data_IF_858743289440
#
_entry.id   IF_858743289440
#
_cell.length_a   1.000
_cell.length_b   1.000
_cell.length_c   1.000
_cell.angle_alpha   90.00
_cell.angle_beta   90.00
_cell.angle_gamma   90.00
#
_symmetry.space_group_name_H-M   'P 1'
#
loop_
_entity.id
_entity.type
_entity.pdbx_description
1 polymer ?
#
# COMPACT_ATOMS: atom_id res chain seq x y z
N UNK A 1 16.43 9.18 -38.02
CA UNK A 1 15.01 9.96 -39.02
C UNK A 1 13.86 8.48 -38.50
N UNK A 2 13.26 8.62 -38.17
CA UNK A 2 11.97 8.11 -37.60
C UNK A 2 11.29 7.71 -39.25
N UNK A 3 10.99 6.02 -38.45
CA UNK A 3 10.55 4.88 -39.32
C UNK A 3 9.21 5.58 -39.86
N UNK A 4 9.03 4.79 -41.28
CA UNK A 4 7.33 5.68 -41.79
C UNK A 4 6.59 4.66 -41.34
N UNK A 5 5.32 5.49 -40.80
CA UNK A 5 4.11 5.14 -40.27
C UNK A 5 3.76 3.52 -40.50
N UNK A 6 3.83 3.29 -41.83
CA UNK A 6 3.50 2.30 -42.29
C UNK A 6 4.29 0.80 -42.10
N UNK A 7 5.53 1.13 -41.82
CA UNK A 7 6.17 -0.03 -41.74
C UNK A 7 6.16 -0.12 -39.70
N UNK A 8 5.56 0.69 -38.91
CA UNK A 8 5.34 0.57 -37.76
C UNK A 8 3.92 0.10 -37.57
N UNK A 9 2.74 0.10 -38.20
CA UNK A 9 1.78 -0.30 -38.24
C UNK A 9 1.81 -1.88 -39.04
N UNK A 10 2.63 -2.47 -39.69
CA UNK A 10 2.97 -3.31 -39.92
C UNK A 10 3.54 -4.43 -39.34
N UNK A 11 4.40 -3.69 -38.10
CA UNK A 11 5.41 -4.66 -37.04
C UNK A 11 4.43 -4.83 -35.86
N UNK A 12 3.19 -3.67 -36.02
CA UNK A 12 2.31 -4.14 -34.81
C UNK A 12 0.77 -4.55 -35.14
N UNK A 13 0.56 -5.04 -36.52
CA UNK A 13 -0.32 -6.03 -36.87
C UNK A 13 -0.56 -7.36 -36.30
N UNK A 14 0.95 -7.85 -36.29
CA UNK A 14 0.67 -9.31 -35.67
C UNK A 14 1.00 -9.19 -34.32
N UNK A 15 1.49 -8.47 -33.35
CA UNK A 15 1.13 -8.24 -32.13
C UNK A 15 -0.14 -7.77 -31.46
N UNK A 16 -0.60 -7.07 -32.14
CA UNK A 16 -2.14 -6.77 -31.65
C UNK A 16 -3.14 -8.27 -32.06
N UNK A 17 -3.22 -8.93 -33.27
CA UNK A 17 -3.85 -9.55 -33.86
C UNK A 17 -3.33 -10.86 -32.66
N UNK A 18 -2.40 -11.27 -31.90
CA UNK A 18 -2.14 -12.15 -30.99
C UNK A 18 -2.57 -11.61 -29.85
N UNK A 19 -2.39 -10.06 -29.28
CA UNK A 19 -3.39 -9.80 -27.80
C UNK A 19 -4.76 -10.00 -28.36
N UNK A 20 -5.52 -10.15 -29.38
CA UNK A 20 -6.59 -10.35 -29.31
C UNK A 20 -7.22 -12.05 -28.95
N UNK A 21 -6.28 -12.84 -29.66
CA UNK A 21 -6.44 -14.09 -29.29
C UNK A 21 -6.66 -14.53 -27.66
N UNK A 22 -5.23 -13.85 -27.50
CA UNK A 22 -4.78 -14.41 -25.86
C UNK A 22 -6.21 -13.37 -25.09
N UNK A 23 -6.94 -12.54 -25.66
CA UNK A 23 -8.12 -11.84 -24.90
C UNK A 23 -8.83 -13.28 -24.63
N UNK A 24 -9.45 -13.10 -25.85
CA UNK A 24 -10.14 -14.13 -26.15
C UNK A 24 -10.30 -15.93 -26.18
N UNK A 25 -8.97 -16.16 -25.67
CA UNK A 25 -8.68 -16.82 -24.73
C UNK A 25 -9.09 -17.26 -23.34
N UNK A 26 -8.41 -15.85 -22.79
CA UNK A 26 -8.60 -15.59 -21.34
C UNK A 26 -10.42 -15.20 -20.81
N UNK A 27 -11.43 -14.56 -21.94
CA UNK A 27 -12.32 -14.60 -22.19
C UNK A 27 -12.91 -16.29 -22.10
N UNK A 28 -12.62 -16.86 -22.72
CA UNK A 28 -13.30 -17.95 -23.01
C UNK A 28 -12.99 -19.25 -21.35
N UNK A 29 -11.88 -18.92 -20.74
CA UNK A 29 -11.25 -19.47 -19.59
C UNK A 29 -11.93 -18.74 -18.23
N UNK A 30 -12.13 -17.45 -18.59
CA UNK A 30 -12.93 -16.72 -17.13
C UNK A 30 -14.60 -17.36 -17.61
N UNK A 31 -14.92 -17.55 -18.26
CA UNK A 31 -16.13 -17.99 -18.69
C UNK A 31 -16.41 -19.45 -18.32
N UNK A 32 -15.75 -20.27 -18.56
CA UNK A 32 -15.61 -21.78 -18.02
C UNK A 32 -15.22 -22.18 -16.42
N UNK A 33 -14.55 -20.86 -15.87
CA UNK A 33 -14.59 -21.15 -14.52
C UNK A 33 -15.32 -20.60 -14.07
N UNK A 34 -16.38 -19.58 -14.45
CA UNK A 34 -17.56 -19.41 -14.21
C UNK A 34 -18.74 -20.12 -14.59
N UNK A 35 -18.73 -20.63 -15.08
CA UNK A 35 -20.15 -21.66 -15.40
C UNK A 35 -20.54 -22.52 -14.04
N UNK A 36 -21.81 -22.23 -13.47
CA UNK A 36 -22.33 -22.77 -12.83
C UNK A 36 -22.21 -24.45 -11.86
N UNK A 37 -21.46 -24.33 -11.42
CA UNK A 37 -21.32 -26.04 -10.60
C UNK A 37 -20.80 -26.45 -9.71
N UNK A 38 -20.43 -24.91 -8.51
CA UNK A 38 -20.14 -24.98 -7.23
C UNK A 38 -20.02 -24.47 -6.44
N UNK A 39 -21.20 -22.96 -6.60
CA UNK A 39 -21.76 -22.24 -5.96
C UNK A 39 -23.10 -21.81 -6.38
N UNK A 40 -24.23 -21.89 -5.35
CA UNK A 40 -25.58 -22.48 -5.59
C UNK A 40 -26.09 -21.24 -6.24
N UNK A 41 -26.56 -21.25 -7.88
CA UNK A 41 -27.08 -20.35 -8.61
C UNK A 41 -28.36 -19.61 -8.20
N UNK A 42 -28.27 -18.54 -6.96
CA UNK A 42 -29.35 -17.83 -6.70
C UNK A 42 -29.74 -16.43 -7.68
N UNK A 43 -30.69 -17.05 -8.54
CA UNK A 43 -31.06 -15.52 -9.96
C UNK A 43 -31.16 -14.04 -9.17
N UNK A 44 -31.71 -14.45 -7.79
CA UNK A 44 -32.50 -13.43 -7.30
C UNK A 44 -31.09 -12.12 -6.36
N UNK A 45 -30.13 -12.95 -6.07
CA UNK A 45 -29.15 -11.97 -6.17
C UNK A 45 -27.93 -11.37 -7.41
N UNK A 46 -27.98 -12.54 -8.44
CA UNK A 46 -27.41 -11.78 -9.81
C UNK A 46 -28.36 -10.54 -10.12
N UNK A 47 -29.44 -9.97 -10.39
CA UNK A 47 -30.92 -9.52 -10.94
C UNK A 47 -30.31 -8.25 -10.20
N UNK A 48 -30.12 -8.08 -8.59
CA UNK A 48 -29.94 -6.57 -8.22
C UNK A 48 -28.28 -6.07 -7.57
N UNK A 49 -27.03 -7.03 -7.93
CA UNK A 49 -25.80 -6.68 -8.02
C UNK A 49 -25.55 -6.00 -9.25
N UNK A 50 -26.01 -6.70 -10.50
CA UNK A 50 -26.11 -6.22 -11.83
C UNK A 50 -25.89 -4.83 -12.45
N UNK A 51 -27.22 -4.21 -11.91
CA UNK A 51 -27.22 -2.66 -11.58
C UNK A 51 -25.93 -1.72 -11.14
N UNK A 52 -25.52 -2.29 -9.89
CA UNK A 52 -24.59 -1.92 -9.36
C UNK A 52 -23.53 -2.34 -9.99
N UNK A 53 -23.15 -3.39 -10.44
CA UNK A 53 -21.68 -3.68 -10.89
C UNK A 53 -21.36 -2.84 -12.52
N UNK A 54 -23.08 -2.78 -12.96
CA UNK A 54 -23.15 -1.88 -14.00
C UNK A 54 -22.15 -0.75 -14.31
N UNK A 55 -22.75 0.17 -12.92
CA UNK A 55 -22.67 1.50 -12.93
C UNK A 55 -21.30 1.53 -12.14
N UNK A 56 -20.55 0.75 -11.64
CA UNK A 56 -19.19 0.81 -10.96
C UNK A 56 -18.16 0.51 -11.95
N UNK A 57 -18.68 -0.55 -13.16
CA UNK A 57 -18.17 -0.60 -14.24
C UNK A 57 -17.89 0.95 -15.03
N UNK A 58 -19.13 1.49 -15.23
CA UNK A 58 -19.33 2.73 -16.06
C UNK A 58 -18.29 4.01 -15.32
N UNK A 59 -18.34 4.10 -13.98
CA UNK A 59 -17.97 4.58 -13.27
C UNK A 59 -16.54 4.57 -13.49
N UNK A 60 -16.14 3.44 -13.50
CA UNK A 60 -14.53 3.01 -13.51
C UNK A 60 -13.59 3.24 -14.85
N UNK A 61 -15.08 3.56 -15.88
CA UNK A 61 -14.40 3.38 -17.44
C UNK A 61 -14.16 4.82 -17.29
N UNK A 62 -14.33 5.84 -16.89
CA UNK A 62 -14.40 7.52 -16.68
C UNK A 62 -12.90 7.72 -15.66
N UNK A 63 -12.99 7.03 -14.51
CA UNK A 63 -12.34 7.46 -13.65
C UNK A 63 -10.59 6.90 -13.81
N UNK A 64 -10.18 5.86 -14.36
CA UNK A 64 -9.19 4.85 -14.78
C UNK A 64 -8.75 5.81 -15.58
N UNK A 65 -8.80 5.76 -17.44
CA UNK A 65 -8.23 6.77 -17.80
C UNK A 65 -7.98 8.38 -17.75
N UNK A 66 -8.42 8.73 -16.47
CA UNK A 66 -8.79 10.44 -15.77
C UNK A 66 -7.02 10.17 -14.59
N UNK A 67 -7.34 8.68 -13.86
CA UNK A 67 -6.04 8.32 -13.30
C UNK A 67 -4.57 8.24 -14.02
N UNK A 68 -4.85 7.07 -14.57
CA UNK A 68 -3.84 6.84 -15.50
C UNK A 68 -2.96 8.08 -16.27
N UNK A 69 -3.88 8.94 -16.90
CA UNK A 69 -2.75 10.28 -17.32
C UNK A 69 -2.13 10.83 -16.15
N UNK A 70 -3.51 11.02 -14.85
CA UNK A 70 -2.54 11.74 -14.26
C UNK A 70 -1.25 11.14 -12.88
N UNK A 71 -1.64 9.50 -13.53
CA UNK A 71 -0.17 9.04 -13.10
C UNK A 71 0.90 9.16 -14.05
N UNK A 72 0.76 9.05 -15.19
CA UNK A 72 1.54 8.99 -16.31
C UNK A 72 2.49 10.31 -16.44
N UNK A 73 1.57 11.55 -16.15
CA UNK A 73 1.87 12.45 -15.77
C UNK A 73 3.31 12.98 -14.78
N UNK A 74 2.69 12.43 -13.46
CA UNK A 74 3.17 12.29 -12.18
C UNK A 74 4.59 11.65 -12.17
N UNK A 75 4.62 10.57 -12.71
CA UNK A 75 5.65 9.66 -13.16
C UNK A 75 6.31 9.96 -14.39
N UNK A 76 6.17 10.75 -14.62
CA UNK A 76 7.47 11.56 -16.43
C UNK A 76 7.83 12.99 -15.84
N UNK A 77 6.77 13.34 -14.74
CA UNK A 77 7.93 14.48 -14.10
C UNK A 77 8.58 13.75 -12.79
N UNK A 78 8.55 12.72 -12.07
CA UNK A 78 9.18 11.80 -11.06
C UNK A 78 10.58 11.44 -11.90
N UNK A 79 10.43 10.56 -12.89
CA UNK A 79 11.48 10.58 -13.88
C UNK A 79 12.38 11.16 -14.21
N UNK A 80 12.41 12.58 -14.28
CA UNK A 80 12.98 13.38 -14.77
C UNK A 80 13.74 14.14 -13.45
N UNK A 81 13.29 13.97 -12.71
CA UNK A 81 13.85 14.44 -10.75
C UNK A 81 15.13 13.60 -10.68
N UNK A 82 16.38 14.22 -10.27
CA UNK A 82 17.64 13.75 -9.77
C UNK A 82 16.78 13.01 -8.49
N UNK A 83 17.44 12.06 -8.13
CA UNK A 83 17.09 11.11 -7.21
C UNK A 83 17.59 11.95 -5.60
N UNK A 84 18.40 12.83 -5.41
CA UNK A 84 18.01 13.40 -4.20
C UNK A 84 17.14 14.03 -3.92
N UNK A 85 16.45 15.24 -5.01
CA UNK A 85 15.14 15.69 -4.97
C UNK A 85 14.04 14.79 -4.89
N UNK A 86 13.94 13.85 -5.46
CA UNK A 86 13.31 12.72 -5.09
C UNK A 86 13.16 12.20 -3.56
N UNK A 87 14.25 12.14 -3.21
CA UNK A 87 14.20 11.72 -1.92
C UNK A 87 13.35 12.93 -0.68
N UNK A 88 13.95 14.18 -1.53
CA UNK A 88 13.37 15.20 -0.82
C UNK A 88 11.37 15.46 -0.90
N UNK A 89 11.39 15.19 -2.09
CA UNK A 89 9.74 14.92 -2.32
C UNK A 89 8.62 14.28 -1.20
N UNK A 90 9.72 12.89 -0.78
CA UNK A 90 8.94 11.75 -0.18
C UNK A 90 9.56 12.26 0.95
N UNK A 91 10.43 12.63 1.46
CA UNK A 91 10.69 13.30 2.76
C UNK A 91 9.60 14.29 3.19
N UNK A 92 9.44 15.32 2.38
CA UNK A 92 8.64 16.94 2.50
C UNK A 92 6.63 15.89 2.35
N UNK A 93 6.23 14.41 1.55
CA UNK A 93 4.99 13.89 1.62
C UNK A 93 4.86 13.32 2.99
N UNK A 94 5.98 13.03 3.06
CA UNK A 94 6.46 11.60 5.11
C UNK A 94 6.13 12.99 6.00
N UNK A 95 6.92 14.33 5.74
CA UNK A 95 6.65 15.12 7.03
C UNK A 95 5.00 15.33 7.04
N UNK A 96 4.55 15.99 5.89
CA UNK A 96 3.68 16.99 5.78
C UNK A 96 2.36 15.77 5.99
N UNK A 97 2.49 14.38 5.30
CA UNK A 97 0.90 13.83 5.63
C UNK A 97 1.17 12.36 5.98
N UNK A 98 2.35 11.95 6.70
CA UNK A 98 2.52 10.36 7.29
C UNK A 98 1.51 10.11 8.31
N UNK A 99 1.12 11.37 8.94
CA UNK A 99 -0.22 10.52 9.67
C UNK A 99 -1.06 9.93 9.33
N UNK A 100 -1.35 10.46 8.18
CA UNK A 100 -2.45 10.18 7.86
C UNK A 100 -2.65 8.60 7.14
N UNK A 101 -1.29 7.94 6.69
CA UNK A 101 -0.81 6.38 6.12
C UNK A 101 0.23 6.08 7.61
N UNK A 102 -0.78 6.06 8.77
CA UNK A 102 0.00 5.77 10.18
C UNK A 102 0.73 3.92 9.82
N UNK A 103 -0.71 3.23 9.37
CA UNK A 103 -0.87 1.68 9.40
C UNK A 103 0.11 1.63 8.36
N UNK A 104 0.04 2.21 7.06
CA UNK A 104 1.05 1.92 5.74
C UNK A 104 2.52 1.96 6.01
N UNK A 105 2.88 3.58 6.76
CA UNK A 105 4.12 3.64 7.42
C UNK A 105 4.69 2.59 8.40
N UNK A 106 3.61 2.15 9.06
CA UNK A 106 3.96 0.56 10.06
C UNK A 106 4.40 -0.57 9.46
N UNK A 107 3.62 -0.74 8.81
CA UNK A 107 3.23 -1.91 7.38
C UNK A 107 4.98 -1.67 6.80
N UNK A 108 5.38 -0.95 5.74
CA UNK A 108 6.45 -0.88 5.50
C UNK A 108 7.51 -0.64 6.36
N UNK A 109 7.88 -0.54 7.47
CA UNK A 109 8.65 -0.33 8.49
C UNK A 109 8.72 -1.66 9.28
N UNK A 110 7.47 -2.00 9.38
CA UNK A 110 8.33 -3.88 10.09
C UNK A 110 8.25 -4.45 9.29
N UNK A 111 7.69 -4.38 8.05
CA UNK A 111 8.14 -5.27 6.53
C UNK A 111 9.85 -4.84 6.78
N UNK A 112 10.26 -3.87 6.37
CA UNK A 112 11.89 -3.61 6.47
C UNK A 112 12.77 -4.13 7.28
N UNK A 113 12.07 -4.26 8.76
CA UNK A 113 12.84 -4.75 9.77
C UNK A 113 12.94 -6.14 9.68
N UNK A 114 11.79 -6.56 9.39
CA UNK A 114 11.65 -8.47 9.85
C UNK A 114 11.83 -9.29 8.10
N UNK A 115 11.65 -8.62 7.15
CA UNK A 115 12.34 -9.67 6.24
C UNK A 115 12.71 -9.03 4.86
N UNK A 116 12.83 -7.66 4.70
CA UNK A 116 13.08 -6.98 3.03
C UNK A 116 14.05 -7.83 2.48
N UNK A 117 15.05 -8.00 2.90
CA UNK A 117 16.42 -8.62 2.76
C UNK A 117 16.23 -9.80 1.76
N UNK A 118 15.72 -10.83 2.48
CA UNK A 118 15.58 -12.20 2.24
C UNK A 118 14.08 -12.34 1.10
N UNK A 119 12.66 -11.31 1.72
CA UNK A 119 11.45 -11.15 0.64
C UNK A 119 12.48 -10.92 -0.90
N UNK A 120 13.13 -10.11 -1.17
CA UNK A 120 13.94 -9.88 -1.76
C UNK A 120 14.37 -10.75 -3.11
N UNK A 121 14.97 -11.80 -2.22
CA UNK A 121 15.54 -12.80 -2.79
C UNK A 121 14.66 -13.78 -2.91
N UNK A 122 13.57 -14.26 -2.52
CA UNK A 122 12.61 -14.87 -2.76
C UNK A 122 11.89 -14.63 -3.96
N UNK A 123 11.34 -13.42 -4.05
CA UNK A 123 10.84 -12.44 -5.35
C UNK A 123 11.49 -12.88 -6.05
N UNK A 124 12.49 -12.90 -6.34
CA UNK A 124 13.56 -13.07 -7.29
C UNK A 124 13.54 -14.16 -8.30
N UNK A 125 13.31 -15.73 -6.99
CA UNK A 125 13.09 -17.00 -7.45
C UNK A 125 11.83 -17.11 -8.26
N UNK A 126 10.70 -16.37 -6.92
CA UNK A 126 9.33 -16.45 -7.82
C UNK A 126 9.10 -16.29 -9.11
N UNK A 127 9.48 -15.04 -9.56
CA UNK A 127 9.44 -13.77 -11.14
C UNK A 127 10.65 -14.38 -12.01
N UNK A 128 11.68 -15.07 -11.62
CA UNK A 128 12.43 -15.81 -12.83
C UNK A 128 11.65 -17.22 -12.96
N UNK A 129 11.45 -18.46 -12.36
CA UNK A 129 10.05 -18.94 -12.40
C UNK A 129 8.90 -18.79 -13.19
N UNK A 130 8.22 -17.90 -12.94
CA UNK A 130 7.20 -17.45 -13.51
C UNK A 130 7.49 -16.86 -14.60
N UNK A 131 8.57 -16.14 -15.41
CA UNK A 131 8.61 -15.95 -16.60
C UNK A 131 9.16 -16.90 -17.14
N UNK A 132 10.00 -17.77 -16.75
CA UNK A 132 10.34 -19.36 -17.27
C UNK A 132 8.97 -19.76 -17.73
N UNK A 133 7.81 -19.89 -17.11
CA UNK A 133 6.47 -20.83 -17.33
C UNK A 133 6.01 -19.42 -18.45
N UNK A 134 6.07 -18.43 -18.19
CA UNK A 134 5.45 -17.63 -19.40
C UNK A 134 6.22 -17.60 -20.85
N UNK A 135 7.61 -17.62 -21.31
CA UNK A 135 8.02 -18.27 -22.11
C UNK A 135 8.08 -19.48 -22.24
N UNK A 136 7.55 -20.16 -21.71
CA UNK A 136 7.12 -22.07 -22.13
C UNK A 136 6.00 -21.56 -22.56
N UNK A 137 4.83 -21.22 -22.06
CA UNK A 137 3.82 -21.08 -22.35
C UNK A 137 3.66 -20.21 -23.47
N UNK A 138 4.30 -19.58 -23.81
CA UNK A 138 4.43 -18.75 -25.50
C UNK A 138 4.81 -19.41 -26.33
N UNK A 139 5.81 -20.00 -26.31
CA UNK A 139 6.17 -21.33 -27.52
C UNK A 139 5.26 -22.41 -27.45
N UNK A 140 4.27 -22.45 -26.42
CA UNK A 140 3.46 -23.41 -26.59
C UNK A 140 2.44 -23.33 -27.47
N UNK A 141 1.68 -21.98 -27.43
CA UNK A 141 0.83 -21.35 -27.91
C UNK A 141 1.36 -21.30 -29.62
N UNK A 142 2.67 -21.30 -29.78
CA UNK A 142 2.96 -21.15 -31.27
C UNK A 142 2.92 -23.25 -32.18
N UNK A 143 2.68 -24.00 -31.32
CA UNK A 143 2.61 -24.85 -31.38
C UNK A 143 1.71 -25.21 -32.16
N UNK A 144 1.40 -26.12 -33.46
CA UNK A 144 0.70 -26.76 -34.48
C UNK A 144 1.10 -27.99 -35.25
N UNK A 145 0.74 -28.77 -34.27
CA UNK A 145 1.28 -30.29 -34.65
C UNK A 145 0.69 -30.98 -35.79
N UNK A 146 -0.55 -30.39 -36.24
CA UNK A 146 -1.13 -31.29 -36.81
C UNK A 146 -1.19 -30.69 -38.40
N UNK A 147 -0.47 -29.11 -38.84
CA UNK A 147 -0.42 -28.61 -39.53
C UNK A 147 -1.43 -27.72 -40.32
N UNK A 148 -2.88 -27.96 -39.26
CA UNK A 148 -3.70 -27.58 -39.63
C UNK A 148 -4.04 -25.92 -40.08
N UNK A 149 -3.26 -25.33 -39.34
CA UNK A 149 -2.97 -23.35 -39.95
C UNK A 149 -3.48 -22.84 -38.21
N UNK A 150 -3.78 -23.69 -37.34
CA UNK A 150 -4.79 -23.76 -36.07
C UNK A 150 -3.26 -23.67 -34.96
N UNK A 151 -3.24 -22.65 -33.97
CA UNK A 151 -2.59 -23.70 -33.00
C UNK A 151 -3.26 -24.93 -31.99
N UNK A 152 -2.82 -25.76 -31.67
CA UNK A 152 -3.34 -26.94 -30.72
C UNK A 152 -4.32 -26.01 -29.54
N UNK A 153 -3.65 -25.41 -28.96
CA UNK A 153 -3.98 -24.51 -27.77
C UNK A 153 -5.33 -23.89 -28.33
N UNK A 154 -5.69 -23.58 -29.00
CA UNK A 154 -7.00 -22.84 -29.59
C UNK A 154 -7.91 -24.19 -29.69
N UNK A 155 -7.89 -25.34 -30.27
CA UNK A 155 -8.71 -26.25 -30.72
C UNK A 155 -9.03 -27.11 -28.85
N UNK A 156 -8.32 -26.88 -28.15
CA UNK A 156 -8.64 -27.49 -26.51
C UNK A 156 -9.94 -27.14 -26.21
N UNK A 157 -10.28 -28.02 -25.76
CA UNK A 157 -11.56 -27.30 -24.53
C UNK A 157 -10.81 -26.81 -23.36
N UNK A 158 -11.47 -25.88 -22.71
CA UNK A 158 -10.93 -24.87 -21.76
C UNK A 158 -10.64 -25.88 -20.44
N UNK A 159 -11.26 -26.93 -20.09
CA UNK A 159 -10.93 -27.63 -19.20
C UNK A 159 -9.55 -28.65 -19.25
N UNK A 160 -9.20 -28.80 -20.28
CA UNK A 160 -8.40 -30.04 -21.04
C UNK A 160 -7.00 -28.41 -20.98
N UNK A 161 -7.26 -27.16 -21.85
CA UNK A 161 -6.64 -25.95 -21.81
C UNK A 161 -6.38 -26.07 -20.28
N UNK A 162 -6.42 -25.69 -19.29
CA UNK A 162 -6.31 -25.81 -17.59
C UNK A 162 -5.33 -27.26 -17.35
N UNK A 163 -5.81 -28.50 -17.64
CA UNK A 163 -5.03 -29.36 -17.30
C UNK A 163 -3.35 -29.25 -17.78
N UNK A 164 -3.90 -28.68 -19.54
CA UNK A 164 -2.54 -29.05 -20.34
C UNK A 164 -1.78 -27.76 -19.83
N UNK A 165 -1.95 -26.65 -19.60
CA UNK A 165 -1.48 -25.43 -19.17
C UNK A 165 -0.71 -25.25 -17.63
N UNK A 166 -1.37 -26.34 -16.46
CA UNK A 166 -1.04 -26.24 -15.24
C UNK A 166 -0.05 -27.62 -15.81
N UNK A 167 -0.19 -29.10 -16.69
CA UNK A 167 1.20 -29.92 -16.76
C UNK A 167 2.52 -29.19 -17.01
N UNK A 168 1.77 -27.96 -18.22
CA UNK A 168 3.38 -27.19 -18.82
C UNK A 168 4.24 -26.24 -17.54
N UNK A 169 3.34 -26.02 -16.64
CA UNK A 169 3.61 -24.80 -15.87
C UNK A 169 4.92 -26.09 -14.94
N UNK A 170 3.88 -27.35 -14.24
CA UNK A 170 4.24 -27.96 -13.27
C UNK A 170 6.07 -28.80 -14.14
N UNK A 171 5.97 -29.24 -15.86
CA UNK A 171 7.02 -29.27 -16.50
C UNK A 171 8.40 -28.47 -16.54
N UNK A 172 7.80 -26.80 -16.68
CA UNK A 172 9.04 -25.92 -16.95
C UNK A 172 9.73 -25.77 -15.64
N UNK A 173 8.88 -25.41 -14.26
CA UNK A 173 9.37 -25.46 -12.97
C UNK A 173 10.80 -26.51 -12.99
N UNK A 174 11.98 -25.72 -12.67
CA UNK A 174 12.76 -26.65 -12.04
C UNK A 174 13.13 -27.13 -10.98
N UNK A 175 12.72 -26.72 -9.55
CA UNK A 175 13.03 -26.91 -8.18
C UNK A 175 11.72 -26.63 -7.94
N UNK A 176 10.61 -27.22 -8.14
CA UNK A 176 9.64 -27.06 -7.31
C UNK A 176 9.74 -26.62 -5.86
N UNK A 177 10.35 -27.69 -4.97
CA UNK A 177 10.80 -27.43 -3.60
C UNK A 177 11.10 -25.50 -3.19
N UNK A 178 12.24 -25.34 -4.04
CA UNK A 178 12.84 -24.11 -3.61
C UNK A 178 11.44 -23.13 -4.25
N UNK A 179 10.61 -23.17 -5.79
CA UNK A 179 9.61 -22.34 -5.78
C UNK A 179 8.59 -22.13 -4.04
N UNK A 180 7.93 -23.59 -3.72
CA UNK A 180 7.28 -24.07 -2.45
C UNK A 180 8.06 -22.97 -1.33
N UNK A 181 8.93 -23.26 -1.51
CA UNK A 181 9.35 -22.55 0.00
C UNK A 181 9.53 -21.16 0.44
N UNK A 182 10.22 -20.67 -1.59
CA UNK A 182 10.44 -19.24 -1.46
C UNK A 182 8.48 -18.96 -1.61
N UNK A 183 7.60 -19.18 -1.73
CA UNK A 183 6.13 -18.99 -1.93
C UNK A 183 5.47 -18.85 0.05
N UNK A 184 6.10 -19.88 0.11
CA UNK A 184 5.60 -20.03 2.05
C UNK A 184 6.80 -19.07 2.76
N UNK A 185 7.39 -18.00 2.11
CA UNK A 185 8.35 -17.17 2.73
C UNK A 185 7.69 -15.81 2.61
N UNK A 186 7.50 -15.73 1.19
CA UNK A 186 6.23 -14.37 1.12
C UNK A 186 5.00 -14.67 2.05
N UNK A 187 4.35 -15.28 1.94
CA UNK A 187 3.50 -15.84 2.98
C UNK A 187 3.50 -15.55 4.55
N UNK A 188 4.87 -16.29 4.95
CA UNK A 188 4.86 -16.04 6.36
C UNK A 188 5.26 -14.42 6.85
N UNK A 189 6.72 -13.75 5.91
CA UNK A 189 6.61 -12.70 6.26
C UNK A 189 5.24 -11.63 5.96
N UNK A 190 4.56 -11.78 4.92
CA UNK A 190 3.14 -10.57 4.97
C UNK A 190 2.68 -11.31 6.56
N UNK A 191 2.35 -12.75 6.72
CA UNK A 191 1.86 -12.34 8.21
C UNK A 191 2.61 -12.23 9.39
N UNK A 192 4.00 -12.04 9.41
CA UNK A 192 4.28 -11.43 10.22
C UNK A 192 4.68 -9.98 10.65
N UNK A 193 4.14 -9.18 9.25
CA UNK A 193 3.90 -7.76 9.02
C UNK A 193 2.25 -7.89 10.39
N UNK A 194 1.42 -8.40 9.42
CA UNK A 194 0.12 -8.29 10.02
C UNK A 194 -0.16 -8.79 11.48
N UNK A 195 1.12 -9.63 12.07
CA UNK A 195 1.12 -9.64 13.53
C UNK A 195 1.44 -8.82 14.22
N UNK A 196 2.95 -8.29 13.61
CA UNK A 196 3.36 -6.92 14.05
C UNK A 196 2.08 -5.48 14.85
N UNK A 197 1.78 -5.41 13.37
CA UNK A 197 0.50 -4.32 13.65
C UNK A 197 -0.27 -5.01 14.29
N UNK A 198 -1.10 -6.18 14.71
CA UNK A 198 -2.15 -6.31 15.73
C UNK A 198 -1.39 -6.12 16.80
N UNK A 199 -0.08 -6.55 17.23
CA UNK A 199 0.13 -6.48 18.66
C UNK A 199 0.05 -4.99 19.07
N UNK A 200 0.25 -4.19 17.71
CA UNK A 200 0.58 -2.84 18.43
C UNK A 200 -1.13 -2.25 18.97
N UNK A 201 -2.07 -2.43 17.96
CA UNK A 201 -3.19 -2.05 17.78
C UNK A 201 -3.78 -2.70 19.44
N UNK A 202 -3.23 -4.17 19.91
CA UNK A 202 -4.01 -5.16 20.59
C UNK A 202 -3.52 -3.90 21.59
N UNK A 203 -2.03 -3.63 22.09
CA UNK A 203 -1.77 -2.97 23.08
C UNK A 203 -2.19 -1.22 23.50
N UNK A 204 -2.62 -0.88 22.24
CA UNK A 204 -3.29 0.24 22.51
C UNK A 204 -4.86 0.52 23.04
N UNK A 205 -5.54 -1.06 22.55
CA UNK A 205 -6.90 -0.96 22.90
C UNK A 205 -7.20 -1.40 24.67
N UNK A 206 -5.79 -2.65 24.77
CA UNK A 206 -5.67 -2.82 25.95
C UNK A 206 -5.54 -1.79 26.76
N UNK A 207 -4.03 -0.66 26.61
CA UNK A 207 -4.50 0.81 27.38
C UNK A 207 -5.87 1.43 27.39
N UNK A 208 -6.41 1.28 26.51
CA UNK A 208 -7.19 2.48 26.78
C UNK A 208 -8.75 1.91 27.48
N UNK A 209 -8.80 0.77 27.41
CA UNK A 209 -9.45 -0.40 28.52
C UNK A 209 -9.30 -0.29 29.71
N UNK A 210 -7.88 -0.51 30.02
CA UNK A 210 -7.20 -0.25 31.33
C UNK A 210 -7.69 0.91 32.01
N UNK A 211 -7.84 1.93 31.30
CA UNK A 211 -7.89 3.42 31.25
C UNK A 211 -9.24 3.45 31.83
N UNK A 212 -10.25 3.15 30.98
CA UNK A 212 -11.33 3.14 31.17
C UNK A 212 -12.42 2.66 32.70
N UNK A 213 -11.24 1.37 33.01
CA UNK A 213 -11.66 0.72 33.75
C UNK A 213 -11.15 2.24 35.32
N UNK A 214 -10.18 2.77 35.31
CA UNK A 214 -9.58 3.77 35.94
C UNK A 214 -10.60 4.90 36.30
N UNK A 215 -11.33 4.96 35.22
CA UNK A 215 -12.41 6.03 35.04
C UNK A 215 -13.76 5.53 35.68
N UNK A 216 -14.01 4.27 35.87
CA UNK A 216 -15.21 3.78 35.82
C UNK A 216 -16.15 4.37 36.82
N UNK A 217 -15.52 3.97 38.13
CA UNK A 217 -16.13 4.53 39.59
C UNK A 217 -16.02 6.03 39.32
N UNK A 218 -15.61 7.03 39.48
CA UNK A 218 -15.93 8.67 39.32
C UNK A 218 -16.69 8.97 38.16
N UNK A 219 -17.17 8.31 37.45
CA UNK A 219 -17.72 8.76 36.16
C UNK A 219 -19.16 8.02 36.72
N UNK A 220 -19.28 6.79 36.96
CA UNK A 220 -20.08 5.94 37.63
C UNK A 220 -21.23 7.16 38.17
N UNK A 221 -20.24 7.10 39.80
CA UNK A 221 -20.83 8.43 40.68
C UNK A 221 -21.60 9.79 40.01
N UNK A 222 -20.95 10.19 39.22
CA UNK A 222 -21.45 11.49 38.90
C UNK A 222 -22.67 11.89 37.90
N UNK A 223 -22.41 10.35 37.21
CA UNK A 223 -23.62 10.83 35.99
C UNK A 223 -24.68 9.50 36.02
N UNK A 224 -24.77 8.44 36.75
CA UNK A 224 -25.71 7.44 36.86
C UNK A 224 -26.56 8.42 37.46
N UNK A 225 -27.07 8.64 39.00
CA UNK A 225 -28.19 9.09 38.91
C UNK A 225 -28.89 10.00 37.85
N UNK A 226 -28.62 11.06 36.92
CA UNK A 226 -28.93 11.65 35.93
C UNK A 226 -29.52 10.66 35.19
N UNK A 227 -28.53 9.96 34.46
CA UNK A 227 -28.96 8.70 33.31
C UNK A 227 -29.98 7.67 34.04
N UNK A 228 -30.15 7.41 35.23
CA UNK A 228 -31.06 6.69 35.84
C UNK A 228 -32.41 7.52 35.67
N UNK A 229 -32.51 8.74 36.17
CA UNK A 229 -33.51 9.52 36.12
C UNK A 229 -34.26 9.93 34.65
N UNK A 230 -33.90 9.46 33.81
CA UNK A 230 -34.40 9.79 31.97
C UNK A 230 -34.77 8.37 31.83
N UNK A 231 -33.37 7.14 31.99
CA UNK A 231 -34.28 6.08 31.87
C UNK A 231 -34.79 5.37 32.69
N UNK A 232 -36.51 5.30 32.06
CA UNK A 232 -37.32 4.85 33.21
C UNK A 232 -37.54 3.67 34.08
N UNK A 233 -38.20 3.50 34.75
CA UNK A 233 -37.79 2.04 36.07
C UNK A 233 -37.80 1.35 35.45
N UNK A 234 -38.10 0.46 34.61
CA UNK A 234 -37.51 -0.43 33.83
C UNK A 234 -36.28 -0.57 33.41
N UNK A 235 -35.62 -0.06 32.93
CA UNK A 235 -34.22 0.13 32.11
C UNK A 235 -33.23 0.71 32.92
N UNK A 236 -33.36 1.02 34.03
CA UNK A 236 -32.22 1.67 35.42
C UNK A 236 -30.70 0.58 35.22
N UNK A 237 -30.98 -0.51 35.53
CA UNK A 237 -29.93 -1.53 34.37
C UNK A 237 -29.05 -1.25 33.94
N UNK A 238 -29.56 -0.65 32.76
CA UNK A 238 -28.63 -0.60 31.60
C UNK A 238 -27.77 0.89 32.09
N UNK A 239 -27.98 1.36 32.77
CA UNK A 239 -27.28 2.64 33.32
C UNK A 239 -25.65 2.43 33.11
N UNK A 240 -25.61 1.60 34.03
CA UNK A 240 -24.34 1.15 34.25
C UNK A 240 -23.62 0.70 33.08
N UNK A 241 -24.07 0.12 32.62
CA UNK A 241 -23.26 -1.11 30.71
C UNK A 241 -23.68 0.26 29.71
N UNK A 242 -24.40 1.44 29.67
CA UNK A 242 -24.14 2.32 28.88
C UNK A 242 -23.21 3.44 29.43
N UNK A 243 -22.74 3.58 30.58
CA UNK A 243 -21.83 4.53 30.97
C UNK A 243 -20.43 3.69 30.63
N UNK A 244 -20.18 2.68 31.03
CA UNK A 244 -18.81 1.15 30.82
C UNK A 244 -18.84 1.56 29.09
N UNK A 245 -19.88 1.14 28.74
CA UNK A 245 -19.63 1.16 27.11
C UNK A 245 -19.43 2.59 26.45
N UNK A 246 -19.97 3.44 27.02
CA UNK A 246 -19.50 5.10 26.34
C UNK A 246 -18.02 5.35 26.67
N UNK A 247 -17.87 4.61 27.65
CA UNK A 247 -16.12 4.99 28.77
C UNK A 247 -15.22 4.54 28.14
N UNK A 248 -15.63 2.66 27.48
CA UNK A 248 -14.44 2.30 26.67
C UNK A 248 -14.57 2.80 25.40
N UNK A 249 -15.40 3.39 24.75
CA UNK A 249 -15.37 3.96 23.52
C UNK A 249 -14.89 5.75 23.30
N UNK A 250 -14.88 5.62 24.49
CA UNK A 250 -14.31 7.50 24.21
C UNK A 250 -12.49 7.41 24.88
N UNK A 251 -12.70 6.28 25.76
CA UNK A 251 -10.65 5.86 26.11
C UNK A 251 -10.12 5.56 24.75
N UNK A 252 -11.13 4.21 23.68
CA UNK A 252 -10.32 4.17 22.83
C UNK A 252 -10.67 5.29 21.53
N UNK A 253 -10.87 5.79 21.52
CA UNK A 253 -10.95 7.17 20.25
C UNK A 253 -9.72 8.12 20.59
N UNK A 254 -9.76 8.35 21.82
CA UNK A 254 -8.66 9.10 22.69
C UNK A 254 -7.31 8.57 22.11
N UNK A 255 -7.21 7.43 22.59
CA UNK A 255 -6.14 5.86 22.43
C UNK A 255 -5.68 6.37 21.05
N UNK A 256 -6.73 5.78 20.37
CA UNK A 256 -6.14 6.03 18.51
C UNK A 256 -5.87 7.10 18.04
N UNK A 257 -6.25 8.28 18.84
CA UNK A 257 -6.02 9.29 18.41
C UNK A 257 -4.79 9.83 18.90
N UNK A 258 -4.35 9.39 19.82
CA UNK A 258 -2.60 9.41 20.31
C UNK A 258 -1.74 8.32 19.90
N UNK A 259 -2.08 7.45 19.31
CA UNK A 259 -1.24 6.51 18.75
C UNK A 259 -1.22 6.98 17.28
N UNK A 260 -2.04 8.13 16.75
CA UNK A 260 -1.70 8.37 15.25
C UNK A 260 -1.11 9.89 15.76
N UNK A 261 -1.40 10.59 16.56
CA UNK A 261 -0.42 11.45 16.88
C UNK A 261 1.47 11.15 16.68
N UNK A 262 1.73 10.04 17.69
CA UNK A 262 3.19 9.55 17.66
C UNK A 262 3.19 9.07 16.21
N UNK A 263 2.77 8.38 15.89
CA UNK A 263 3.39 8.33 14.36
C UNK A 263 3.47 9.47 13.35
N UNK A 264 2.67 10.23 13.35
CA UNK A 264 2.62 11.65 12.87
C UNK A 264 3.85 12.02 12.91
N UNK A 265 4.26 11.96 14.14
CA UNK A 265 5.85 12.41 15.03
C UNK A 265 6.96 11.74 14.54
N UNK A 266 6.42 10.71 14.33
CA UNK A 266 7.71 10.10 14.15
C UNK A 266 7.72 9.88 12.35
N UNK A 267 6.73 9.93 11.63
CA UNK A 267 7.24 10.32 10.08
C UNK A 267 7.65 12.06 10.15
N UNK A 268 7.22 12.56 10.62
CA UNK A 268 7.71 14.32 10.48
C UNK A 268 9.19 14.54 11.05
N UNK A 269 9.32 13.40 11.98
CA UNK A 269 10.97 13.27 11.92
C UNK A 269 11.39 12.95 10.75
N UNK A 270 11.16 11.98 10.17
CA UNK A 270 11.53 10.51 9.36
C UNK A 270 11.72 11.59 8.23
N UNK A 271 10.50 11.94 7.53
CA UNK A 271 10.48 13.00 6.50
C UNK A 271 11.67 14.22 6.64
N UNK A 272 11.90 14.83 7.56
CA UNK A 272 12.38 16.11 8.19
C UNK A 272 13.55 15.91 7.65
N UNK A 273 13.89 14.52 8.27
CA UNK A 273 15.59 13.78 8.11
C UNK A 273 16.18 13.79 6.53
N UNK A 274 14.88 12.71 6.18
CA UNK A 274 15.42 12.34 4.21
C UNK A 274 15.43 13.83 3.38
N UNK A 275 14.35 14.68 3.71
CA UNK A 275 14.37 15.77 3.07
C UNK A 275 15.95 16.77 3.68
N UNK A 276 15.99 17.25 4.86
CA UNK A 276 17.58 17.50 4.85
C UNK A 276 18.72 16.82 4.11
N UNK A 277 18.56 15.46 4.11
CA UNK A 277 19.84 14.74 3.29
C UNK A 277 20.10 14.87 2.00
N UNK A 278 18.44 14.58 1.40
CA UNK A 278 18.35 15.12 -0.16
C UNK A 278 18.89 16.37 -0.47
N UNK A 279 18.24 17.42 0.38
CA UNK A 279 18.70 19.05 0.02
C UNK A 279 20.62 19.22 0.00
N UNK A 280 20.58 18.70 1.26
CA UNK A 280 22.52 18.67 1.10
C UNK A 280 23.03 17.74 0.29
N UNK A 281 23.13 17.05 -0.42
CA UNK A 281 23.32 15.97 -1.19
C UNK A 281 22.92 16.81 -2.88
N UNK A 282 22.00 17.44 -2.77
CA UNK A 282 21.96 18.13 -4.07
C UNK A 282 22.24 19.69 -4.11
N UNK A 283 23.13 20.39 -3.18
CA UNK A 283 24.20 21.55 -2.97
C UNK A 283 25.24 21.19 -2.92
N UNK A 284 25.51 19.57 -2.60
CA UNK A 284 26.75 19.43 -2.81
C UNK A 284 27.44 19.50 -5.01
N UNK A 285 25.82 18.51 -5.26
CA UNK A 285 26.24 17.72 -6.96
C UNK A 285 25.97 19.43 -7.42
N UNK A 286 25.94 20.42 -7.00
CA UNK A 286 26.05 21.85 -7.85
C UNK A 286 27.05 22.99 -6.86
N UNK A 287 28.00 22.14 -6.42
CA UNK A 287 28.79 22.55 -6.17
C UNK A 287 29.02 24.05 -5.31
N UNK A 288 27.99 24.25 -4.12
CA UNK A 288 27.31 24.94 -3.35
C UNK A 288 28.45 25.03 -2.39
N UNK A 289 29.44 23.83 -2.42
CA UNK A 289 30.25 23.75 -1.08
C UNK A 289 31.76 23.81 -1.19
N UNK A 290 31.82 23.81 -2.90
CA UNK A 290 33.05 24.29 -2.97
C UNK A 290 33.88 25.36 -4.00
N UNK A 291 34.65 26.15 -3.48
CA UNK A 291 35.21 27.64 -4.06
C UNK A 291 34.83 27.90 -5.59
N UNK A 292 34.27 26.86 -6.09
CA UNK A 292 34.11 27.16 -7.79
C UNK A 292 33.76 28.55 -8.15
N UNK A 293 32.93 29.35 -7.36
CA UNK A 293 31.87 30.80 -7.69
C UNK A 293 31.33 31.92 -6.62
N UNK A 294 32.34 31.89 -5.82
CA UNK A 294 32.50 33.51 -4.86
C UNK A 294 30.97 33.71 -3.94
N UNK A 295 30.50 32.65 -3.76
CA UNK A 295 29.25 32.52 -2.61
C UNK A 295 30.19 32.74 -1.30
N UNK A 296 29.88 33.90 -0.35
CA UNK A 296 30.49 32.99 1.02
C UNK A 296 30.33 32.00 1.87
N UNK A 297 31.42 30.82 1.76
CA UNK A 297 31.60 29.73 2.98
C UNK A 297 30.49 30.32 3.98
N UNK A 298 29.13 29.35 3.81
CA UNK A 298 28.39 29.57 4.89
C UNK A 298 29.46 28.77 5.98
N UNK A 299 29.38 29.65 6.99
CA UNK A 299 30.43 29.18 7.66
C UNK A 299 31.01 27.67 8.80
N UNK A 300 29.18 27.12 8.21
CA UNK A 300 28.98 26.20 9.02
C UNK A 300 28.79 24.41 8.20
N UNK A 301 29.99 24.87 6.93
CA UNK A 301 30.60 23.62 6.08
C UNK A 301 31.54 23.36 6.03
N UNK A 302 32.33 22.84 5.86
CA UNK A 302 33.51 22.34 5.36
C UNK A 302 33.65 21.05 4.34
N UNK A 303 34.65 21.09 3.83
CA UNK A 303 34.57 20.14 2.50
C UNK A 303 35.30 18.59 3.13
N UNK A 304 33.80 17.46 2.44
CA UNK A 304 34.03 16.27 3.14
C UNK A 304 32.64 15.74 3.93
N UNK A 305 31.66 16.66 3.70
CA UNK A 305 30.71 16.34 4.63
C UNK A 305 30.02 14.53 4.23
N UNK A 306 30.17 13.62 5.51
CA UNK A 306 29.14 12.11 5.84
C UNK A 306 28.26 12.91 6.27
N UNK A 307 27.04 12.09 5.92
CA UNK A 307 25.84 11.98 7.15
C UNK A 307 26.10 10.93 8.37
N UNK A 308 27.05 10.64 8.47
CA UNK A 308 27.33 10.11 9.78
C UNK A 308 28.38 10.21 10.58
N UNK A 309 29.24 11.08 10.17
CA UNK A 309 30.54 11.42 10.99
C UNK A 309 30.56 12.95 11.53
N UNK A 310 29.65 14.24 11.01
CA UNK A 310 29.68 15.05 11.06
C UNK A 310 29.93 15.58 12.85
N UNK A 311 30.77 16.24 13.55
CA UNK A 311 30.58 16.64 14.51
C UNK A 311 29.33 17.99 14.89
N UNK A 312 29.28 18.30 16.18
CA UNK A 312 27.82 19.31 16.50
C UNK A 312 27.94 21.15 15.96
N UNK A 313 28.96 21.15 15.56
CA UNK A 313 29.33 22.27 14.70
C UNK A 313 28.98 22.88 13.09
N UNK A 314 29.16 21.42 12.47
CA UNK A 314 28.58 21.51 10.92
C UNK A 314 27.60 20.73 10.62
N UNK A 315 27.64 19.58 11.66
CA UNK A 315 26.11 18.90 11.78
C UNK A 315 24.82 19.42 12.03
N UNK A 316 24.91 21.07 12.66
CA UNK A 316 24.25 21.56 13.42
C UNK A 316 23.00 21.75 12.16
N UNK A 317 23.60 22.21 11.33
CA UNK A 317 22.73 22.69 9.65
C UNK A 317 21.35 21.97 9.10
N UNK A 318 21.66 20.35 9.12
CA UNK A 318 21.14 19.80 8.51
C UNK A 318 19.99 18.92 9.56
N UNK A 319 20.25 19.20 11.03
CA UNK A 319 18.93 18.43 11.64
C UNK A 319 18.47 19.16 12.03
N UNK A 320 18.98 20.72 11.92
CA UNK A 320 18.25 22.22 12.28
C UNK A 320 16.97 22.21 11.41
N UNK A 321 17.53 22.39 9.96
CA UNK A 321 16.90 22.41 8.74
C UNK A 321 15.45 21.07 9.06
N UNK A 322 16.11 19.37 8.91
CA UNK A 322 15.13 18.50 9.10
C UNK A 322 14.00 18.80 10.41
N UNK A 323 14.64 18.92 11.53
CA UNK A 323 13.63 19.34 12.87
C UNK A 323 12.69 20.47 12.98
N UNK A 324 13.21 21.90 12.06
CA UNK A 324 12.33 22.51 11.58
C UNK A 324 11.52 21.82 10.89
N UNK A 325 11.63 21.59 9.77
CA UNK A 325 10.65 21.03 8.84
C UNK A 325 9.71 20.00 9.38
N UNK A 326 10.33 18.84 10.53
CA UNK A 326 9.54 18.12 10.88
C UNK A 326 8.42 18.83 11.99
N UNK A 327 9.28 20.02 12.25
CA UNK A 327 7.85 20.71 13.41
C UNK A 327 7.06 21.47 13.21
N UNK A 328 7.17 22.07 11.96
CA UNK A 328 6.33 22.73 10.93
C UNK A 328 5.42 21.34 9.96
N UNK A 329 5.56 20.13 10.21
CA UNK A 329 5.49 19.35 9.56
C UNK A 329 3.97 18.63 10.42
N UNK A 330 4.42 18.31 11.60
CA UNK A 330 3.87 17.36 12.35
C UNK A 330 2.51 18.64 13.00
N UNK A 331 2.68 20.03 13.25
CA UNK A 331 2.01 21.03 13.31
C UNK A 331 0.68 20.95 12.32
N UNK A 332 1.64 21.07 11.09
CA UNK A 332 0.16 20.51 10.07
C UNK A 332 -0.96 19.43 10.15
N UNK A 333 0.11 18.76 10.41
CA UNK A 333 -0.99 17.32 10.30
C UNK A 333 -2.03 17.28 11.47
N UNK A 334 -1.09 17.99 13.28
CA UNK A 334 -2.31 18.36 14.02
C UNK A 334 -3.45 18.95 13.27
N UNK A 335 -3.11 20.10 13.36
CA UNK A 335 -4.03 21.19 12.41
C UNK A 335 -4.81 21.01 11.36
N UNK A 336 -4.46 20.24 10.57
CA UNK A 336 -5.32 19.48 9.45
C UNK A 336 -6.33 18.10 9.81
N UNK A 337 -5.98 17.94 10.80
CA UNK A 337 -7.01 16.64 12.01
C UNK A 337 -6.13 15.24 11.24
N UNK A 338 -5.20 14.84 10.60
CA UNK A 338 -4.28 13.91 10.18
C UNK A 338 -5.28 13.59 8.41
N UNK A 339 -6.18 14.67 8.25
CA UNK A 339 -6.56 14.45 6.74
C UNK A 339 -5.71 14.87 5.25
N UNK A 340 -6.23 14.93 4.16
CA UNK A 340 -5.80 15.01 3.51
C UNK A 340 -6.74 16.10 2.26
N UNK A 341 -5.77 17.45 2.02
CA UNK A 341 -6.50 18.36 1.45
C UNK A 341 -7.21 18.00 0.19
N UNK A 342 -8.12 18.22 -0.21
CA UNK A 342 -8.15 18.29 -1.73
C UNK A 342 -7.32 19.23 -2.55
N UNK A 343 -6.91 19.06 -3.42
CA UNK A 343 -6.69 17.48 -4.35
C UNK A 343 -6.46 16.07 -4.13
N UNK A 344 -5.32 16.38 -2.74
CA UNK A 344 -4.19 15.34 -2.64
C UNK A 344 -5.12 14.00 -2.30
N UNK A 345 -6.26 14.18 -1.50
CA UNK A 345 -6.95 12.85 -1.29
C UNK A 345 -7.69 12.46 -2.87
N UNK A 346 -7.51 12.78 -3.98
CA UNK A 346 -7.43 11.83 -5.22
C UNK A 346 -6.37 11.25 -5.63
N UNK A 347 -5.02 12.09 -5.54
CA UNK A 347 -4.30 11.84 -5.91
C UNK A 347 -3.19 10.44 -5.19
N UNK A 348 -4.02 10.40 -3.73
CA UNK A 348 -3.04 9.44 -3.58
C UNK A 348 -4.49 8.65 -2.54
N UNK A 349 -5.50 8.59 -3.29
CA UNK A 349 -6.51 7.38 -3.25
C UNK A 349 -6.00 5.89 -3.11
N UNK A 350 -5.08 5.03 -3.65
CA UNK A 350 -4.93 4.00 -3.86
C UNK A 350 -4.18 3.68 -2.68
N UNK A 351 -3.42 4.72 -2.42
CA UNK A 351 -2.30 4.69 -1.20
C UNK A 351 -3.97 4.59 0.32
N UNK A 352 -4.72 5.68 -0.08
CA UNK A 352 -5.55 5.48 0.89
C UNK A 352 -6.53 4.45 1.14
N UNK A 353 -6.56 3.91 -0.06
CA UNK A 353 -7.52 2.23 -0.16
C UNK A 353 -6.49 1.13 0.49
N UNK A 354 -5.48 1.13 0.81
CA UNK A 354 -4.39 0.13 0.95
C UNK A 354 -4.46 0.60 2.72
N UNK A 355 -4.53 2.10 2.83
CA UNK A 355 -4.18 2.41 4.47
C UNK A 355 -5.67 1.64 5.14
N UNK A 356 -6.80 2.02 4.19
CA UNK A 356 -8.29 1.64 4.78
C UNK A 356 -7.98 -0.05 5.10
N UNK A 357 -7.93 -0.96 3.99
CA UNK A 357 -7.73 -2.05 3.66
C UNK A 357 -6.65 -2.75 4.90
N UNK A 358 -5.51 -2.11 5.55
CA UNK A 358 -4.28 -3.04 6.61
C UNK A 358 -5.55 -2.44 7.62
N UNK A 359 -6.01 -1.44 8.03
CA UNK A 359 -6.95 -0.44 9.31
C UNK A 359 -7.98 -1.75 9.24
N UNK A 360 -8.65 -2.09 8.17
CA UNK A 360 -9.83 -3.27 7.61
C UNK A 360 -9.40 -4.43 8.52
N UNK A 361 -8.56 -5.15 7.74
CA UNK A 361 -7.42 -6.14 8.34
C UNK A 361 -7.18 -6.66 9.93
N UNK A 362 -6.79 -5.40 10.56
CA UNK A 362 -6.73 -5.14 12.02
C UNK A 362 -7.70 -5.21 12.33
N UNK A 363 -8.45 -4.62 12.61
CA UNK A 363 -9.98 -4.28 13.04
C UNK A 363 -10.86 -6.04 13.02
N UNK A 364 -11.22 -6.36 12.00
CA UNK A 364 -11.53 -7.78 11.61
C UNK A 364 -11.45 -9.07 12.20
N UNK A 365 -9.84 -8.72 11.98
CA UNK A 365 -9.11 -10.17 12.48
C UNK A 365 -9.43 -10.71 13.88
N UNK A 366 -9.72 -9.50 14.96
CA UNK A 366 -9.33 -9.43 16.38
C UNK A 366 -10.81 -9.81 16.71
N UNK A 367 -11.99 -9.68 16.26
CA UNK A 367 -13.43 -10.37 16.21
C UNK A 367 -13.69 -11.73 16.10
N UNK A 368 -12.79 -12.46 15.68
CA UNK A 368 -12.80 -13.91 15.55
C UNK A 368 -11.93 -15.00 16.03
N UNK A 369 -11.30 -14.07 16.79
CA UNK A 369 -10.54 -14.52 17.93
C UNK A 369 -11.50 -14.42 19.62
N UNK A 370 -12.20 -13.88 19.74
CA UNK A 370 -13.14 -13.55 20.61
C UNK A 370 -14.67 -14.29 20.60
N UNK A 371 -14.62 -15.44 19.57
CA UNK A 371 -16.11 -15.91 19.63
C UNK A 371 -15.20 -17.86 19.46
#
# INVERSE_FOLDING_TARGET
MPRPYQQQLDEAAPVLKRRSSESARLAKFVRTTSEPGAIGDRPRTRQAIEPAVSGLIAVLRVLLPLYWKMYAFGYSVLSKLPTNAMRMVFGAALCLFGGHFFASVAAIEAFRIFGWEQLRHHVGIVVAEAQSVADASRKDNDVDADENGVADVDEMTSRELLRHKTALAMSTVQDPQRLQAAAGFLWAAYVSVLATLRLEFARTISLALACAEMFEFPITRCFLPGLVALLGPDLQHWGTTIIQSALALVTTLVAIWLQTAISAFYAAVRGGRMFAEGLFALMEEHGLFTDAKGLPKLPCFKEGWSPEDSTLDEAASAPVVGFTLAGCGFLYQVTTGFELPFPLNLVFLPLTAVEWLLRWQIYVTDEGLLL
#
